data_IF_317835687807
#
_entry.id   IF_317835687807
#
_cell.length_a   1.000
_cell.length_b   1.000
_cell.length_c   1.000
_cell.angle_alpha   90.00
_cell.angle_beta   90.00
_cell.angle_gamma   90.00
#
_symmetry.space_group_name_H-M   'P 1'
#
loop_
_entity.id
_entity.type
_entity.pdbx_description
1 polymer ?
#
# COMPACT_ATOMS: atom_id res chain seq x y z
N UNK A 1 60.57 -30.31 -52.46
CA UNK A 1 58.47 -30.09 -52.27
C UNK A 1 58.71 -29.82 -50.98
N UNK A 2 58.36 -28.49 -50.93
CA UNK A 2 58.29 -27.78 -49.16
C UNK A 2 56.71 -27.55 -49.09
N UNK A 3 55.76 -28.52 -49.01
CA UNK A 3 54.64 -28.53 -48.40
C UNK A 3 54.60 -26.81 -46.88
N UNK A 4 54.40 -25.99 -47.23
CA UNK A 4 53.67 -24.94 -46.11
C UNK A 4 52.65 -25.23 -45.48
N UNK A 5 52.67 -25.59 -44.17
CA UNK A 5 51.37 -25.46 -43.20
C UNK A 5 51.06 -24.18 -42.51
N UNK A 6 50.34 -23.82 -42.89
CA UNK A 6 49.24 -22.61 -42.71
C UNK A 6 48.90 -22.66 -41.49
N UNK A 7 48.99 -22.05 -40.09
CA UNK A 7 48.48 -22.63 -39.13
C UNK A 7 47.25 -20.74 -38.68
N UNK A 8 46.06 -21.61 -38.43
CA UNK A 8 44.94 -20.45 -38.89
C UNK A 8 44.14 -20.44 -36.97
N UNK A 9 45.36 -19.53 -36.28
CA UNK A 9 44.51 -18.99 -35.25
C UNK A 9 43.36 -18.28 -34.89
N UNK A 10 42.26 -19.04 -34.64
CA UNK A 10 41.38 -18.63 -34.18
C UNK A 10 41.24 -18.21 -32.65
N UNK A 11 40.78 -16.67 -32.78
CA UNK A 11 40.97 -15.79 -31.63
C UNK A 11 39.36 -15.93 -30.94
N UNK A 12 39.08 -16.65 -30.07
CA UNK A 12 37.79 -16.79 -29.05
C UNK A 12 37.49 -16.01 -28.51
N UNK A 13 36.87 -14.46 -28.83
CA UNK A 13 36.10 -13.17 -27.85
C UNK A 13 35.28 -13.55 -27.06
N UNK A 14 35.88 -13.57 -25.96
CA UNK A 14 35.02 -13.60 -24.48
C UNK A 14 34.06 -12.51 -24.72
N UNK A 15 32.78 -12.55 -24.88
CA UNK A 15 31.68 -11.54 -24.61
C UNK A 15 31.76 -11.63 -22.94
N UNK A 16 32.09 -11.18 -22.09
CA UNK A 16 31.66 -10.64 -20.57
C UNK A 16 30.05 -9.52 -20.87
N UNK A 17 29.38 -10.79 -20.60
CA UNK A 17 27.78 -10.25 -20.32
C UNK A 17 27.66 -9.76 -19.26
N UNK A 18 28.50 -7.97 -18.99
CA UNK A 18 27.58 -7.89 -17.72
C UNK A 18 26.29 -7.93 -17.28
N UNK A 19 25.75 -7.81 -16.25
CA UNK A 19 24.72 -8.23 -14.96
C UNK A 19 24.60 -6.00 -14.91
N UNK A 20 23.54 -6.16 -15.58
CA UNK A 20 22.83 -4.94 -15.59
C UNK A 20 22.29 -4.88 -14.20
N UNK A 21 22.74 -4.51 -12.81
CA UNK A 21 22.16 -4.86 -11.85
C UNK A 21 20.26 -3.67 -11.88
N UNK A 22 19.91 -4.76 -11.85
CA UNK A 22 18.35 -3.96 -11.65
C UNK A 22 18.06 -2.93 -10.24
N UNK A 23 18.30 -1.84 -10.70
CA UNK A 23 17.95 -0.99 -9.45
C UNK A 23 16.44 -0.72 -9.30
N UNK A 24 16.36 -1.18 -8.25
CA UNK A 24 14.62 -1.28 -7.86
C UNK A 24 14.82 -0.47 -7.08
N UNK A 25 14.81 1.12 -7.78
CA UNK A 25 14.41 2.31 -7.89
C UNK A 25 12.85 2.41 -7.67
N UNK A 26 12.58 2.67 -6.87
CA UNK A 26 10.50 2.87 -6.38
C UNK A 26 10.32 3.99 -7.71
N UNK A 27 9.77 3.66 -8.75
CA UNK A 27 9.41 5.22 -9.37
C UNK A 27 8.92 6.38 -9.12
N UNK A 28 9.26 7.00 -9.18
CA UNK A 28 8.74 8.32 -9.02
C UNK A 28 7.10 8.26 -9.03
N UNK A 29 6.62 7.79 -9.99
CA UNK A 29 5.13 8.22 -10.27
C UNK A 29 4.62 6.80 -9.68
N UNK A 30 4.78 5.99 -8.47
CA UNK A 30 4.09 4.92 -7.52
C UNK A 30 3.81 6.19 -6.10
N UNK A 31 4.25 7.15 -6.05
CA UNK A 31 4.11 7.94 -4.78
C UNK A 31 2.71 8.28 -5.19
N UNK A 32 2.28 9.37 -5.98
CA UNK A 32 0.91 9.80 -6.44
C UNK A 32 -0.04 8.84 -6.17
N UNK A 33 0.01 7.62 -7.03
CA UNK A 33 -0.77 6.34 -7.35
C UNK A 33 -1.19 5.61 -6.35
N UNK A 34 -0.27 5.84 -5.10
CA UNK A 34 -0.45 4.91 -3.69
C UNK A 34 -1.52 6.05 -2.38
N UNK A 35 -0.83 7.49 -2.76
CA UNK A 35 -1.64 8.74 -2.29
C UNK A 35 -3.20 8.95 -3.17
N UNK A 36 -3.72 8.97 -4.01
CA UNK A 36 -4.76 8.34 -4.53
C UNK A 36 -5.50 7.03 -4.14
N UNK A 37 -4.54 6.09 -4.21
CA UNK A 37 -5.39 4.86 -3.32
C UNK A 37 -5.88 4.96 -1.97
N UNK A 38 -5.07 5.83 -0.78
CA UNK A 38 -5.49 6.07 -0.06
C UNK A 38 -6.37 6.96 0.20
N UNK A 39 -6.42 7.61 -0.88
CA UNK A 39 -7.66 8.91 -0.82
C UNK A 39 -8.71 8.28 -1.28
N UNK A 40 -8.86 7.20 -2.02
CA UNK A 40 -9.97 6.45 -2.38
C UNK A 40 -10.63 5.66 -0.97
N UNK A 41 -9.63 5.13 -0.26
CA UNK A 41 -9.99 4.51 0.66
C UNK A 41 -10.52 5.39 2.11
N UNK A 42 -10.11 6.52 1.55
CA UNK A 42 -10.98 7.26 2.98
C UNK A 42 -12.28 7.90 2.54
N UNK A 43 -12.20 8.03 1.04
CA UNK A 43 -13.74 8.30 0.33
C UNK A 43 -14.69 7.00 0.70
N UNK A 44 -14.01 5.93 0.30
CA UNK A 44 -15.05 4.33 0.57
C UNK A 44 -15.52 4.12 2.36
N UNK A 45 -14.44 4.85 3.08
CA UNK A 45 -14.77 4.45 4.43
C UNK A 45 -15.92 5.15 5.13
N UNK A 46 -16.33 6.52 4.21
CA UNK A 46 -17.15 7.34 4.53
C UNK A 46 -18.65 7.18 4.00
N UNK A 47 -18.37 6.56 2.81
CA UNK A 47 -19.67 6.21 1.94
C UNK A 47 -19.59 4.87 1.05
N UNK A 48 -19.53 3.39 2.35
CA UNK A 48 -18.93 2.05 2.26
C UNK A 48 -19.95 1.55 0.96
N UNK A 49 -19.09 0.84 0.44
CA UNK A 49 -19.82 -0.29 -0.93
C UNK A 49 -18.70 -1.44 -0.90
N UNK A 50 -19.65 -2.59 -0.88
CA UNK A 50 -18.71 -4.04 -0.48
C UNK A 50 -17.19 -3.82 -1.97
N UNK A 51 -17.97 -3.42 -2.70
CA UNK A 51 -16.78 -3.37 -3.80
C UNK A 51 -15.87 -2.40 -4.32
N UNK A 52 -16.00 -1.49 -3.63
CA UNK A 52 -14.41 -0.59 -3.86
C UNK A 52 -14.45 -0.62 -2.55
N UNK A 53 -14.61 -1.16 -1.07
CA UNK A 53 -13.67 -1.49 -0.43
C UNK A 53 -12.97 -2.95 -1.11
N UNK A 54 -13.82 -4.01 -1.12
CA UNK A 54 -12.96 -5.18 -2.05
C UNK A 54 -12.11 -4.65 -3.00
N UNK A 55 -11.56 -3.65 -4.04
CA UNK A 55 -11.27 -3.51 -4.40
C UNK A 55 -9.79 -2.88 -4.18
N UNK A 56 -9.79 -1.98 -3.11
CA UNK A 56 -9.24 -1.52 -2.19
C UNK A 56 -8.06 -1.87 -1.18
N UNK A 57 -8.50 -3.10 -0.52
CA UNK A 57 -7.95 -4.00 0.56
C UNK A 57 -7.30 -5.10 -0.01
N UNK A 58 -6.29 -5.64 0.61
CA UNK A 58 -5.62 -7.24 0.29
C UNK A 58 -6.59 -8.09 0.73
N UNK A 59 -6.49 -9.31 0.15
CA UNK A 59 -6.96 -10.50 0.94
C UNK A 59 -6.59 -9.96 2.03
N UNK A 60 -5.23 -10.70 2.10
CA UNK A 60 -4.06 -10.67 3.81
C UNK A 60 -4.45 -9.38 4.43
N UNK A 61 -5.06 -8.71 4.51
CA UNK A 61 -5.47 -7.36 4.87
C UNK A 61 -5.30 -7.87 6.52
N UNK A 62 -4.62 -6.88 7.11
CA UNK A 62 -4.21 -6.90 8.81
C UNK A 62 -4.61 -5.70 9.31
N UNK A 63 -5.95 -5.26 9.53
CA UNK A 63 -6.41 -3.71 9.98
C UNK A 63 -5.97 -3.52 11.41
N UNK A 64 -5.55 -3.22 11.64
CA UNK A 64 -5.01 -2.88 13.59
C UNK A 64 -5.84 -1.58 13.99
N UNK A 65 -6.83 -1.54 15.26
CA UNK A 65 -7.51 0.07 15.73
C UNK A 65 -6.51 0.29 17.02
N UNK A 66 -6.57 1.82 17.27
CA UNK A 66 -5.80 2.35 18.54
C UNK A 66 -6.32 1.76 19.57
N UNK A 67 -7.13 1.25 20.04
CA UNK A 67 -7.77 0.11 21.04
C UNK A 67 -6.74 -1.33 21.04
N UNK A 68 -6.59 -1.74 19.97
CA UNK A 68 -5.53 -3.02 19.90
C UNK A 68 -6.53 -4.28 19.23
N UNK A 69 -8.04 -4.23 19.05
CA UNK A 69 -8.34 -5.05 17.30
C UNK A 69 -7.76 -4.95 16.31
N UNK A 70 -7.88 -6.05 15.97
CA UNK A 70 -7.38 -5.89 14.75
C UNK A 70 -8.40 -7.15 13.37
N UNK A 71 -8.68 -6.37 12.24
CA UNK A 71 -9.72 -6.83 11.71
C UNK A 71 -9.07 -7.50 10.36
N UNK A 72 -9.66 -8.37 9.90
CA UNK A 72 -9.23 -9.42 8.72
C UNK A 72 -10.06 -8.04 7.54
N UNK A 73 -9.52 -8.56 6.08
CA UNK A 73 -10.71 -8.14 4.98
C UNK A 73 -12.01 -8.05 5.22
N UNK A 74 -12.34 -9.70 5.47
CA UNK A 74 -14.04 -9.78 5.56
C UNK A 74 -14.29 -9.05 7.06
N UNK A 75 -13.89 -9.01 8.46
CA UNK A 75 -14.59 -8.20 9.81
C UNK A 75 -14.37 -6.74 9.33
N UNK A 76 -13.43 -6.00 8.86
CA UNK A 76 -13.25 -4.56 8.05
C UNK A 76 -14.30 -4.31 7.21
N UNK A 77 -14.85 -4.92 5.62
CA UNK A 77 -15.39 -4.63 5.37
C UNK A 77 -17.29 -4.99 6.28
N UNK A 78 -17.39 -5.94 6.51
CA UNK A 78 -18.42 -5.90 7.14
C UNK A 78 -18.94 -4.99 8.29
N UNK A 79 -17.88 -4.73 9.38
CA UNK A 79 -18.20 -3.39 10.35
C UNK A 79 -18.67 -2.22 9.72
N UNK A 80 -17.60 -1.83 8.38
CA UNK A 80 -18.16 -0.66 7.86
C UNK A 80 -19.66 -1.07 7.14
N UNK A 81 -19.85 -1.83 6.34
CA UNK A 81 -20.97 -2.55 5.79
C UNK A 81 -22.51 -2.22 6.99
N UNK A 82 -22.66 -2.54 8.09
CA UNK A 82 -23.28 -3.05 8.99
C UNK A 82 -23.66 -2.05 10.02
N UNK A 83 -22.66 -0.76 9.88
CA UNK A 83 -22.47 0.80 10.62
C UNK A 83 -21.97 0.43 12.30
N UNK A 84 -21.33 -0.88 12.47
CA UNK A 84 -20.53 -1.17 13.47
C UNK A 84 -19.27 -0.31 13.76
N UNK A 85 -18.85 0.13 12.57
CA UNK A 85 -18.16 1.40 12.07
C UNK A 85 -18.31 2.42 11.28
N UNK A 86 -18.83 3.41 11.78
CA UNK A 86 -19.62 4.42 10.79
C UNK A 86 -18.52 6.09 10.75
N UNK A 87 -17.90 6.24 9.59
CA UNK A 87 -16.94 7.27 9.61
C UNK A 87 -17.93 8.77 9.40
N UNK A 88 -18.95 9.49 9.64
CA UNK A 88 -19.67 10.83 9.46
C UNK A 88 -18.38 11.52 8.34
N UNK A 89 -17.40 12.11 9.32
CA UNK A 89 -16.34 12.75 8.63
C UNK A 89 -15.20 12.28 8.61
N UNK A 90 -13.83 12.48 7.57
CA UNK A 90 -12.42 11.83 8.18
C UNK A 90 -11.64 12.88 7.31
N UNK A 91 -11.03 13.57 8.10
CA UNK A 91 -9.69 14.31 7.86
C UNK A 91 -8.30 13.98 7.82
N UNK A 92 -7.70 13.89 6.81
CA UNK A 92 -6.07 14.01 7.09
C UNK A 92 -5.57 14.98 6.71
N UNK A 93 -4.18 14.54 7.60
CA UNK A 93 -3.47 15.67 7.79
C UNK A 93 -1.93 14.88 7.83
N UNK A 94 -1.12 15.85 7.69
CA UNK A 94 0.52 15.41 8.18
C UNK A 94 1.14 14.22 7.05
N UNK A 95 0.16 13.76 6.22
CA UNK A 95 0.09 12.94 4.84
C UNK A 95 1.80 12.41 4.68
N UNK A 96 2.29 11.66 4.65
CA UNK A 96 3.81 11.20 4.27
C UNK A 96 3.43 9.96 3.15
N UNK A 97 4.50 9.74 2.22
CA UNK A 97 4.07 8.58 1.42
C UNK A 97 5.22 8.19 1.04
N UNK A 98 5.99 6.97 1.10
CA UNK A 98 7.26 6.62 0.98
C UNK A 98 7.36 4.96 0.14
N UNK A 99 7.44 4.96 -1.06
CA UNK A 99 7.28 4.00 -1.76
C UNK A 99 8.77 3.00 -2.19
N UNK A 100 9.25 1.76 -2.00
CA UNK A 100 10.13 0.73 -1.81
C UNK A 100 9.65 -0.60 -2.57
N UNK A 101 9.93 -0.12 -4.23
CA UNK A 101 9.92 -1.44 -4.70
C UNK A 101 7.95 -1.89 -5.01
N UNK A 102 7.66 -2.72 -4.68
CA UNK A 102 6.08 -3.33 -4.55
C UNK A 102 5.29 -2.92 -3.53
N UNK A 103 6.14 -2.53 -2.34
CA UNK A 103 5.73 -2.27 -1.52
C UNK A 103 5.30 0.01 -0.84
N UNK A 104 4.65 0.23 0.07
CA UNK A 104 4.61 1.54 0.33
C UNK A 104 4.37 1.91 1.66
N UNK A 105 4.69 2.63 2.29
CA UNK A 105 4.09 3.04 3.57
C UNK A 105 3.92 4.46 3.34
N UNK A 106 2.51 4.87 4.29
CA UNK A 106 1.87 6.26 4.36
C UNK A 106 1.51 6.27 5.63
N UNK A 107 2.17 7.43 6.17
CA UNK A 107 1.78 8.14 7.71
C UNK A 107 0.66 9.15 7.09
N UNK A 108 -0.01 9.59 8.43
CA UNK A 108 -0.75 10.37 8.54
C UNK A 108 -1.70 10.69 9.70
N UNK A 109 -1.76 11.68 10.09
CA UNK A 109 -3.03 12.14 11.39
C UNK A 109 -4.38 11.94 10.56
N UNK A 110 -5.53 11.13 11.37
CA UNK A 110 -6.67 11.22 11.17
C UNK A 110 -7.28 11.94 12.05
N UNK A 111 -8.18 12.45 11.65
CA UNK A 111 -9.30 12.92 12.97
C UNK A 111 -11.09 12.79 12.29
N UNK A 112 -11.93 12.34 13.20
CA UNK A 112 -13.15 12.03 12.58
C UNK A 112 -14.29 11.99 13.56
N UNK A 113 -15.24 12.56 12.89
CA UNK A 113 -16.64 12.50 13.39
C UNK A 113 -17.45 10.97 12.91
N UNK A 114 -17.45 9.88 13.80
CA UNK A 114 -18.39 9.14 13.80
C UNK A 114 -19.24 8.76 14.33
N UNK A 115 -20.71 7.42 14.08
CA UNK A 115 -21.41 7.15 14.48
C UNK A 115 -21.81 5.74 14.71
N UNK A 116 -20.57 5.19 15.32
CA UNK A 116 -20.88 3.93 15.19
C UNK A 116 -21.15 3.05 16.68
N UNK A 117 -22.55 2.10 15.73
CA UNK A 117 -23.34 1.41 16.30
C UNK A 117 -24.38 2.08 16.37
N UNK A 118 -24.43 3.78 15.30
CA UNK A 118 -25.65 4.76 16.42
C UNK A 118 -25.12 5.83 17.36
N UNK A 119 -23.93 5.27 17.76
CA UNK A 119 -23.62 6.56 18.85
C UNK A 119 -22.48 7.45 18.12
N UNK A 120 -22.77 8.94 18.29
CA UNK A 120 -21.91 9.66 18.23
C UNK A 120 -20.61 9.86 18.64
N UNK A 121 -19.67 10.32 18.36
CA UNK A 121 -17.95 9.92 18.80
C UNK A 121 -17.20 11.10 18.05
N UNK A 122 -16.08 10.76 18.42
CA UNK A 122 -14.98 11.45 17.56
C UNK A 122 -13.57 10.76 17.60
N UNK A 123 -12.76 10.88 16.66
CA UNK A 123 -11.65 10.14 16.57
C UNK A 123 -10.31 10.80 16.37
N UNK A 124 -9.12 10.76 17.17
CA UNK A 124 -8.07 11.87 16.65
C UNK A 124 -6.99 10.07 16.81
N UNK A 125 -6.06 9.56 15.57
CA UNK A 125 -5.36 9.02 15.57
C UNK A 125 -4.14 8.92 14.86
N UNK A 126 -3.41 8.63 14.87
CA UNK A 126 -1.78 8.51 14.06
C UNK A 126 -1.94 7.32 13.42
N UNK A 127 -1.79 7.03 12.07
CA UNK A 127 -2.19 6.06 11.06
C UNK A 127 -0.45 5.47 10.46
N UNK A 128 -0.01 4.32 10.81
CA UNK A 128 1.09 3.77 9.36
C UNK A 128 -0.09 2.84 8.58
N UNK A 129 -0.02 2.90 7.36
CA UNK A 129 -0.22 1.56 6.17
C UNK A 129 0.90 1.30 5.54
N UNK A 130 0.84 0.04 5.46
CA UNK A 130 1.04 -0.40 4.33
C UNK A 130 0.49 -1.02 3.12
N UNK A 131 0.91 -0.23 1.92
CA UNK A 131 0.36 -0.72 0.42
C UNK A 131 1.58 -1.53 -0.15
N UNK A 132 0.73 -2.47 -0.80
CA UNK A 132 1.41 -3.44 -1.51
C UNK A 132 0.51 -3.34 -3.12
N UNK A 133 1.03 -3.41 -4.12
CA UNK A 133 1.26 -3.39 -5.82
C UNK A 133 0.64 -4.64 -6.18
N UNK A 134 -0.76 -5.00 -6.42
CA UNK A 134 -1.25 -6.18 -6.90
C UNK A 134 -2.32 -6.20 -7.90
N UNK A 135 -1.86 -6.52 -8.72
CA UNK A 135 -3.41 -6.41 -9.99
C UNK A 135 -3.04 -5.36 -10.89
N UNK A 136 -1.80 -5.10 -10.97
CA UNK A 136 -2.14 -3.09 -11.87
C UNK A 136 -2.47 -1.99 -10.49
N UNK A 137 -2.64 -2.15 -9.57
CA UNK A 137 -3.44 -1.40 -8.50
C UNK A 137 -2.35 -1.40 -7.56
N UNK A 138 -2.96 -0.72 -6.17
CA UNK A 138 -2.14 -0.28 -4.77
C UNK A 138 -2.98 -0.90 -3.75
N UNK A 139 -3.13 -2.12 -2.84
CA UNK A 139 -3.92 -2.54 -1.77
C UNK A 139 -3.43 -2.42 -0.95
N UNK A 140 -4.25 -1.80 0.40
CA UNK A 140 -3.81 -1.60 1.33
C UNK A 140 -3.53 -3.29 1.89
N UNK A 141 -2.51 -3.75 2.48
CA UNK A 141 -1.92 -5.17 3.04
C UNK A 141 -2.13 -5.18 4.84
N UNK A 142 -1.25 -3.54 4.85
CA UNK A 142 -1.62 -3.40 6.63
C UNK A 142 -1.99 -1.84 7.20
N UNK A 143 -2.99 -1.88 8.21
CA UNK A 143 -3.14 -0.76 9.32
C UNK A 143 -2.31 -0.54 10.78
N UNK A 144 -1.94 0.01 11.29
CA UNK A 144 -1.81 -0.14 12.75
C UNK A 144 -2.13 1.75 13.12
N UNK A 145 -3.49 1.62 13.97
CA UNK A 145 -3.50 2.69 14.16
C UNK A 145 -3.05 3.23 15.96
N UNK A 146 -2.64 4.31 16.38
CA UNK A 146 -2.29 4.57 17.98
C UNK A 146 -2.75 6.32 18.08
N UNK A 147 -3.19 5.98 19.35
CA UNK A 147 -3.77 7.52 19.79
C UNK A 147 -2.93 8.41 19.35
N UNK A 148 -4.11 9.61 18.93
CA UNK A 148 -2.47 11.16 19.05
C UNK A 148 -2.44 11.46 20.69
N UNK A 149 -1.50 11.65 21.03
CA UNK A 149 -0.93 12.41 22.36
C UNK A 149 -1.94 13.62 22.47
N UNK A 150 -2.57 13.83 23.61
CA UNK A 150 -3.21 15.31 24.02
C UNK A 150 -2.22 16.02 24.72
#
# INVERSE_FOLDING_TARGET
MLLKRAFLMAAASVALAGCAGLSSGGSTTDAPAVAAAAEKLRVAMIDPTTAALDALVAEDLSYGHSGGKVDTKASFIADLMSGASDFVTIAITDQSVRVAGDAAIVRHTLTADTLDGGKPGTVAIKILQVWQKQGGGWKLLARQAVRAAT
#
